data_IF_711677309644
#
_entry.id   IF_711677309644
#
_cell.length_a   1.000
_cell.length_b   1.000
_cell.length_c   1.000
_cell.angle_alpha   90.00
_cell.angle_beta   90.00
_cell.angle_gamma   90.00
#
_symmetry.space_group_name_H-M   'P 1'
#
loop_
_entity.id
_entity.type
_entity.pdbx_description
1 polymer ?
#
# COMPACT_ATOMS: atom_id res chain seq x y z
N UNK A 1 5.57 19.03 8.90
CA UNK A 1 4.63 18.09 7.79
C UNK A 1 3.65 17.42 8.57
N UNK A 2 4.06 16.36 8.84
CA UNK A 2 3.39 15.43 9.42
C UNK A 2 2.74 16.11 11.10
N UNK A 3 3.35 16.37 11.65
CA UNK A 3 2.71 17.01 12.82
C UNK A 3 1.61 18.26 12.38
N UNK A 4 1.49 18.93 11.94
CA UNK A 4 0.72 19.85 11.11
C UNK A 4 -0.44 18.97 10.10
N UNK A 5 -0.38 18.04 9.84
CA UNK A 5 -0.99 17.65 8.87
C UNK A 5 -2.06 16.55 10.34
N UNK A 6 -1.33 15.97 11.16
CA UNK A 6 -2.11 15.67 12.28
C UNK A 6 -3.10 16.05 13.04
N UNK A 7 -2.52 17.55 13.33
CA UNK A 7 -3.03 18.19 14.43
C UNK A 7 -4.42 19.33 13.91
N UNK A 8 -3.99 19.43 12.95
CA UNK A 8 -5.05 20.25 12.46
C UNK A 8 -6.06 20.35 11.02
N UNK A 9 -5.82 18.84 10.60
CA UNK A 9 -6.67 18.26 9.66
C UNK A 9 -7.64 17.43 10.14
N UNK A 10 -8.92 17.09 9.50
CA UNK A 10 -10.04 15.46 9.18
C UNK A 10 -9.21 14.89 8.51
N UNK A 11 -7.59 14.78 8.55
CA UNK A 11 -6.76 14.06 7.41
C UNK A 11 -6.91 12.85 7.85
N UNK A 12 -7.42 11.54 7.20
CA UNK A 12 -7.38 10.32 7.48
C UNK A 12 -6.18 9.08 6.79
N UNK A 13 -5.89 8.42 7.81
CA UNK A 13 -5.16 7.60 7.00
C UNK A 13 -6.05 6.06 6.53
N UNK A 14 -6.64 5.83 5.00
CA UNK A 14 -7.31 5.24 4.82
C UNK A 14 -6.81 4.95 2.78
N UNK A 15 -6.49 3.45 3.40
CA UNK A 15 -5.71 2.67 1.95
C UNK A 15 -6.70 1.75 1.95
N UNK A 16 -6.59 1.45 0.53
CA UNK A 16 -7.37 0.23 0.13
C UNK A 16 -6.76 -0.80 -1.19
N UNK A 17 -7.25 -1.59 -1.07
CA UNK A 17 -7.51 -2.88 -2.35
C UNK A 17 -8.39 -2.12 -3.24
N UNK A 18 -8.46 -1.51 -4.67
CA UNK A 18 -9.73 -1.07 -5.65
C UNK A 18 -10.21 -2.55 -5.92
N UNK A 19 -8.76 -2.93 -7.00
CA UNK A 19 -9.29 -4.32 -7.83
C UNK A 19 -7.95 -5.19 -7.86
N UNK A 20 -8.30 -6.64 -8.05
CA UNK A 20 -7.39 -7.71 -8.64
C UNK A 20 -7.92 -7.72 -9.32
N UNK A 21 -6.97 -7.84 -10.82
CA UNK A 21 -7.23 -7.96 -12.11
C UNK A 21 -5.95 -9.18 -12.51
N UNK A 22 -6.37 -10.51 -12.26
CA UNK A 22 -5.15 -11.58 -12.49
C UNK A 22 -3.47 -11.47 -12.04
N UNK A 23 -2.65 -10.49 -12.94
CA UNK A 23 -1.75 -9.89 -11.91
C UNK A 23 -1.76 -8.41 -12.37
N UNK A 24 -2.61 -7.67 -12.63
CA UNK A 24 -2.75 -6.59 -11.99
C UNK A 24 -2.96 -5.81 -10.54
N UNK A 25 -2.61 -5.48 -9.72
CA UNK A 25 -3.26 -4.66 -8.35
C UNK A 25 -3.44 -3.21 -8.08
N UNK A 26 -4.62 -2.88 -8.35
CA UNK A 26 -4.88 -1.20 -8.36
C UNK A 26 -5.66 -1.23 -6.82
N UNK A 27 -4.81 -0.56 -6.12
CA UNK A 27 -5.04 -0.06 -5.07
C UNK A 27 -5.18 1.44 -4.92
N UNK A 28 -5.88 2.01 -4.15
CA UNK A 28 -6.39 3.25 -3.72
C UNK A 28 -6.37 3.71 -2.61
N UNK A 29 -5.91 5.40 -2.87
CA UNK A 29 -5.42 6.19 -1.11
C UNK A 29 -7.08 6.84 -0.91
N UNK A 30 -7.71 6.62 -0.01
CA UNK A 30 -8.73 7.67 -0.17
C UNK A 30 -8.57 8.47 1.14
N UNK A 31 -8.19 8.35 2.21
CA UNK A 31 -7.19 9.24 2.92
C UNK A 31 -6.09 10.49 2.77
N UNK A 32 -6.11 11.47 2.74
CA UNK A 32 -5.30 12.37 2.57
C UNK A 32 -3.96 12.74 3.19
N UNK A 33 -3.98 11.69 4.00
CA UNK A 33 -2.66 11.63 4.17
C UNK A 33 -1.85 10.22 3.76
N UNK A 34 -0.19 10.88 3.03
CA UNK A 34 0.37 9.90 2.47
C UNK A 34 1.45 9.47 3.37
N UNK A 35 1.49 8.48 3.34
CA UNK A 35 1.91 7.29 4.11
C UNK A 35 2.56 6.29 3.20
N UNK A 36 4.11 5.74 3.89
CA UNK A 36 4.71 4.49 3.11
C UNK A 36 3.61 3.03 3.37
N UNK A 37 4.11 2.56 2.18
CA UNK A 37 3.11 1.62 2.26
C UNK A 37 3.54 0.20 2.39
N UNK A 38 3.50 -1.02 3.58
CA UNK A 38 3.86 -2.23 2.78
C UNK A 38 2.99 -3.32 2.43
N UNK A 39 3.19 -3.72 1.62
CA UNK A 39 2.33 -4.82 0.87
C UNK A 39 2.61 -5.92 0.96
N UNK A 40 1.94 -7.15 1.52
CA UNK A 40 2.30 -8.43 1.24
C UNK A 40 1.48 -9.39 0.04
N UNK A 41 1.97 -9.49 -1.01
CA UNK A 41 1.04 -10.50 -1.77
C UNK A 41 1.09 -11.70 -1.85
N UNK A 42 0.08 -12.87 -2.10
CA UNK A 42 -0.04 -14.26 -1.56
C UNK A 42 -0.28 -14.47 -3.53
N UNK A 43 0.78 -15.11 -4.19
CA UNK A 43 0.56 -15.44 -5.41
C UNK A 43 -0.58 -16.59 -5.72
N UNK A 44 -1.10 -17.19 -6.84
CA UNK A 44 -1.72 -18.52 -7.03
C UNK A 44 -0.98 -19.94 -7.02
N UNK A 45 0.24 -19.82 -6.87
CA UNK A 45 1.54 -20.87 -6.87
C UNK A 45 1.76 -20.76 -5.38
N UNK A 46 1.08 -20.31 -4.31
CA UNK A 46 1.27 -20.18 -2.86
C UNK A 46 2.88 -19.83 -2.29
N UNK A 47 3.35 -18.70 -3.38
CA UNK A 47 4.45 -18.28 -3.40
C UNK A 47 4.10 -17.12 -2.18
N UNK A 48 4.87 -16.25 -1.47
CA UNK A 48 4.26 -14.93 -0.99
C UNK A 48 5.39 -13.85 -1.21
N UNK A 49 5.02 -13.03 -1.74
CA UNK A 49 6.21 -11.73 -2.14
C UNK A 49 5.96 -10.88 -0.32
N UNK A 50 6.85 -10.02 -0.94
CA UNK A 50 6.54 -8.30 0.54
C UNK A 50 7.15 -7.11 -0.32
N UNK A 51 6.32 -5.90 -0.62
CA UNK A 51 6.38 -5.21 -1.38
C UNK A 51 6.82 -3.83 -0.91
N UNK A 52 6.97 -3.34 -1.09
CA UNK A 52 7.60 -1.73 0.14
C UNK A 52 7.67 -0.44 -0.88
N UNK A 53 6.41 0.38 -0.10
CA UNK A 53 5.93 1.82 -1.32
C UNK A 53 6.49 2.56 -0.27
N UNK A 54 7.36 3.12 -1.13
CA UNK A 54 7.88 4.24 -0.07
C UNK A 54 7.80 5.83 -0.90
N UNK A 55 7.32 6.67 0.22
CA UNK A 55 7.08 7.82 -0.45
C UNK A 55 8.14 8.62 -1.03
N UNK A 56 8.02 9.42 -1.78
CA UNK A 56 9.36 10.56 -2.39
C UNK A 56 9.73 11.38 -1.66
N UNK A 57 8.97 12.02 -0.73
CA UNK A 57 8.95 12.62 0.48
C UNK A 57 10.08 11.87 1.28
N UNK A 58 10.53 11.34 1.30
CA UNK A 58 11.30 10.00 2.45
C UNK A 58 12.66 9.71 1.42
N UNK A 59 13.46 11.29 1.90
CA UNK A 59 15.12 11.21 1.33
C UNK A 59 15.57 9.63 2.50
N UNK A 60 15.25 8.29 2.78
CA UNK A 60 15.61 7.96 3.81
C UNK A 60 15.05 6.35 3.55
N UNK A 61 15.96 5.35 2.64
CA UNK A 61 15.28 4.39 2.54
C UNK A 61 15.01 3.28 3.78
N UNK A 62 14.56 2.83 3.96
CA UNK A 62 14.24 1.42 5.48
C UNK A 62 14.97 0.33 5.03
N UNK A 63 16.64 0.28 5.96
CA UNK A 63 16.32 -0.92 5.65
C UNK A 63 15.78 -2.30 5.79
N UNK A 64 15.15 -2.66 4.50
CA UNK A 64 14.14 -3.58 4.48
C UNK A 64 14.35 -4.64 3.16
N UNK A 65 13.96 -5.66 3.19
CA UNK A 65 14.33 -6.97 2.40
C UNK A 65 13.13 -7.30 1.18
N UNK A 66 12.36 -6.20 1.51
CA UNK A 66 11.24 -6.25 0.38
C UNK A 66 11.31 -5.85 -0.99
N UNK A 67 10.60 -6.05 -2.12
CA UNK A 67 10.89 -5.49 -3.73
C UNK A 67 10.24 -4.45 -2.92
N UNK A 68 11.35 -3.35 -3.64
CA UNK A 68 11.28 -1.98 -3.94
C UNK A 68 10.47 -2.07 -5.32
N UNK A 69 8.92 -0.78 -5.17
CA UNK A 69 8.10 -0.73 -6.20
C UNK A 69 8.22 0.43 -6.51
N UNK A 70 7.72 0.96 -7.36
CA UNK A 70 7.84 2.53 -8.25
C UNK A 70 6.75 3.09 -6.75
N UNK A 71 7.29 4.64 -7.02
CA UNK A 71 6.86 5.54 -6.15
C UNK A 71 5.43 5.95 -6.51
N UNK A 72 4.81 6.04 -5.20
CA UNK A 72 3.35 6.40 -5.38
C UNK A 72 3.16 8.29 -4.95
N UNK A 73 2.67 8.29 -6.39
CA UNK A 73 2.72 9.90 -6.58
C UNK A 73 1.82 10.07 -5.78
N UNK A 74 1.77 11.19 -4.96
CA UNK A 74 0.73 11.93 -3.81
C UNK A 74 0.04 12.62 -4.27
N UNK A 75 -0.22 12.88 -5.61
CA UNK A 75 -0.84 13.67 -6.27
C UNK A 75 -2.23 12.75 -6.84
N UNK A 76 -1.31 11.33 -7.18
CA UNK A 76 -2.51 10.09 -7.72
C UNK A 76 -3.21 9.34 -6.90
N UNK A 77 -4.71 9.33 -6.74
CA UNK A 77 -5.25 8.60 -5.60
C UNK A 77 -5.19 7.04 -6.19
N UNK A 78 -5.03 6.58 -7.43
CA UNK A 78 -4.81 5.44 -7.72
C UNK A 78 -3.31 5.20 -7.82
N UNK A 79 -3.05 3.68 -7.42
CA UNK A 79 -1.46 2.74 -8.07
C UNK A 79 -2.23 1.55 -8.27
N UNK A 80 -1.16 1.42 -9.63
CA UNK A 80 -0.86 0.14 -10.32
C UNK A 80 -0.36 -0.26 -10.30
N UNK A 81 -0.18 -1.62 -9.15
CA UNK A 81 0.88 -2.72 -9.28
C UNK A 81 0.89 -3.70 -10.35
N UNK A 82 1.71 -3.65 -11.18
CA UNK A 82 1.77 -5.06 -12.20
C UNK A 82 3.14 -5.96 -11.46
N UNK A 83 2.20 -7.12 -11.64
CA UNK A 83 3.45 -8.40 -10.90
C UNK A 83 3.48 -9.39 -12.16
N UNK A 84 4.70 -9.74 -11.94
CA UNK A 84 4.77 -11.08 -12.51
C UNK A 84 3.98 -12.35 -13.03
N UNK A 85 3.25 -12.54 -11.45
CA UNK A 85 2.78 -13.65 -11.51
C UNK A 85 1.10 -13.12 -10.88
N UNK A 86 0.42 -14.28 -11.07
CA UNK A 86 -1.33 -13.77 -10.58
C UNK A 86 -1.26 -14.26 -9.18
N UNK A 87 -1.92 -12.90 -8.90
CA UNK A 87 -2.47 -12.77 -7.31
C UNK A 87 -3.49 -13.58 -6.99
N UNK A 88 -3.25 -14.14 -5.43
CA UNK A 88 -4.66 -14.89 -5.47
C UNK A 88 -5.17 -13.83 -3.66
N UNK A 89 -3.69 -12.76 -3.44
CA UNK A 89 -4.37 -12.34 -2.22
C UNK A 89 -3.48 -11.18 -2.05
N UNK A 90 -4.28 -9.88 -1.76
CA UNK A 90 -3.02 -8.66 -1.48
C UNK A 90 -3.63 -8.62 0.10
N UNK A 91 -2.56 -8.15 0.90
CA UNK A 91 -2.30 -7.75 2.46
C UNK A 91 -1.52 -6.50 2.47
N UNK A 92 -2.24 -5.02 2.91
CA UNK A 92 -2.07 -3.47 3.30
C UNK A 92 -1.76 -4.18 4.57
N UNK A 93 -0.45 -3.46 5.21
CA UNK A 93 0.14 -3.51 6.17
C UNK A 93 0.00 -4.72 7.09
N UNK A 94 0.44 -5.63 6.91
CA UNK A 94 0.34 -7.11 7.85
C UNK A 94 1.21 -6.87 9.22
N UNK A 95 1.86 -5.93 9.36
CA UNK A 95 2.59 -5.28 10.58
C UNK A 95 1.24 -5.00 11.31
N UNK A 96 0.31 -4.30 10.82
CA UNK A 96 -1.00 -3.77 11.82
C UNK A 96 -0.68 -2.42 12.87
N UNK A 97 0.92 -1.62 11.97
CA UNK A 97 1.15 -1.00 12.60
C UNK A 97 0.82 0.14 12.25
N UNK A 98 0.12 0.55 11.54
CA UNK A 98 -0.48 2.05 10.52
C UNK A 98 -1.92 1.97 10.95
N UNK A 99 -2.46 3.13 11.67
CA UNK A 99 -3.39 3.58 12.31
C UNK A 99 -4.31 3.77 11.22
N UNK A 100 -5.11 2.87 10.24
CA UNK A 100 -5.94 2.54 9.37
C UNK A 100 -7.49 2.62 9.84
N UNK A 101 -8.17 3.38 9.39
CA UNK A 101 -9.58 3.67 9.85
C UNK A 101 -10.49 2.23 9.02
N UNK A 102 -9.94 1.70 8.16
CA UNK A 102 -10.59 0.45 7.61
C UNK A 102 -10.19 0.10 7.04
N UNK A 103 -9.50 -1.17 8.03
CA UNK A 103 -9.00 -2.47 8.01
C UNK A 103 -9.49 -3.46 7.03
N UNK A 104 -10.79 -3.62 6.96
CA UNK A 104 -11.52 -4.54 6.34
C UNK A 104 -10.96 -3.92 5.05
N UNK A 105 -11.06 -2.41 3.97
CA UNK A 105 -10.61 -3.12 2.94
C UNK A 105 -8.93 -3.25 2.42
N UNK A 106 -8.06 -3.39 3.49
CA UNK A 106 -6.64 -3.79 3.59
C UNK A 106 -6.37 -5.12 3.17
N UNK A 107 -7.58 -6.22 2.87
CA UNK A 107 -7.32 -7.47 2.73
C UNK A 107 -8.05 -7.74 1.13
N UNK A 108 -7.45 -8.12 0.09
CA UNK A 108 -8.60 -8.36 -1.09
C UNK A 108 -7.93 -9.69 -1.57
N UNK A 109 -8.73 -10.37 -1.34
CA UNK A 109 -8.32 -12.15 -2.65
C UNK A 109 -9.74 -12.04 -3.61
N UNK A 110 -8.86 -12.83 -4.16
CA UNK A 110 -9.34 -13.42 -5.81
C UNK A 110 -10.11 -14.69 -5.75
#
# INVERSE_FOLDING_TARGET
>A
WYLNEWVETTHTIDYGVKSISGNEVVLQRIGQMPMPVDLKVTYKDGSTEEFYLPLEMMLGKKPTSATFVSYWGWANPEYKLQLKKPVKKVEIDPSKLMADINRSNNIAEQ
#
